data_IF_596421806625
#
_entry.id   IF_596421806625
#
_cell.length_a   1.000
_cell.length_b   1.000
_cell.length_c   1.000
_cell.angle_alpha   90.00
_cell.angle_beta   90.00
_cell.angle_gamma   90.00
#
_symmetry.space_group_name_H-M   'P 1'
#
loop_
_entity.id
_entity.type
_entity.pdbx_description
1 polymer ?
#
# COMPACT_ATOMS: atom_id res chain seq x y z
N UNK A 1 -1.20 -20.99 7.18
CA UNK A 1 -0.62 -19.85 6.29
C UNK A 1 -0.38 -20.81 5.11
N UNK A 2 -1.62 -20.29 4.20
CA UNK A 2 -1.58 -20.58 2.80
C UNK A 2 -1.31 -19.62 1.92
N UNK A 3 -0.56 -19.87 0.54
CA UNK A 3 -0.07 -19.20 -0.12
C UNK A 3 -1.14 -19.32 -1.78
N UNK A 4 -1.76 -18.47 -2.21
CA UNK A 4 -2.33 -19.38 -3.64
C UNK A 4 -1.76 -17.96 -4.58
N UNK A 5 -1.35 -17.91 -5.22
CA UNK A 5 -0.87 -17.58 -6.83
C UNK A 5 -2.44 -17.41 -8.10
N UNK A 6 -2.56 -16.45 -8.85
CA UNK A 6 -3.76 -16.58 -9.60
C UNK A 6 -3.15 -15.06 -10.51
N UNK A 7 -4.51 -15.38 -11.66
CA UNK A 7 -4.45 -13.82 -12.50
C UNK A 7 -5.35 -13.09 -12.10
N UNK A 8 -5.71 -11.39 -12.08
CA UNK A 8 -6.42 -11.24 -11.82
C UNK A 8 -6.89 -10.16 -13.31
N UNK A 9 -7.68 -10.29 -13.82
CA UNK A 9 -8.60 -9.67 -15.36
C UNK A 9 -8.44 -8.50 -14.88
N UNK A 10 -7.90 -6.97 -15.57
CA UNK A 10 -8.07 -6.10 -15.42
C UNK A 10 -9.73 -5.31 -16.39
N UNK A 11 -8.94 -5.58 -17.97
CA UNK A 11 -9.33 -5.11 -18.63
C UNK A 11 -9.21 -5.79 -20.30
N UNK A 12 -10.49 -5.57 -21.54
CA UNK A 12 -9.83 -6.30 -22.52
C UNK A 12 -8.16 -5.82 -23.12
N UNK A 13 -8.69 -4.22 -23.36
CA UNK A 13 -6.86 -3.36 -23.74
C UNK A 13 -5.70 -3.66 -22.90
N UNK A 14 -5.90 -3.91 -21.29
CA UNK A 14 -4.97 -3.94 -20.16
C UNK A 14 -4.62 -5.70 -20.08
N UNK A 15 -5.43 -6.54 -20.08
CA UNK A 15 -5.33 -8.09 -20.04
C UNK A 15 -5.48 -8.27 -18.71
N UNK A 16 -4.72 -9.09 -18.22
CA UNK A 16 -4.94 -9.79 -16.92
C UNK A 16 -3.31 -9.32 -16.05
N UNK A 17 -3.56 -9.51 -14.99
CA UNK A 17 -1.99 -9.29 -14.29
C UNK A 17 -1.64 -10.72 -13.22
N UNK A 18 -0.48 -11.12 -12.85
CA UNK A 18 -0.18 -12.06 -11.67
C UNK A 18 -0.39 -11.38 -10.24
N UNK A 19 -1.22 -12.18 -9.20
CA UNK A 19 -1.28 -11.92 -7.81
C UNK A 19 -0.98 -12.81 -6.93
N UNK A 20 -0.72 -13.01 -5.73
CA UNK A 20 -1.11 -13.61 -4.63
C UNK A 20 -1.62 -13.51 -3.64
N UNK A 21 -2.82 -14.26 -3.04
CA UNK A 21 -2.76 -13.99 -1.67
C UNK A 21 -1.81 -14.87 -0.83
N UNK A 22 -1.73 -14.09 0.44
CA UNK A 22 -0.95 -14.91 1.55
C UNK A 22 -1.98 -14.38 2.91
N UNK A 23 -2.94 -16.18 3.16
CA UNK A 23 -3.79 -16.49 3.67
C UNK A 23 -3.25 -16.91 5.03
N UNK A 24 -3.62 -16.22 6.19
CA UNK A 24 -3.40 -16.68 7.48
C UNK A 24 -4.64 -17.72 7.76
N UNK A 25 -4.71 -18.54 9.08
CA UNK A 25 -5.65 -19.44 8.94
C UNK A 25 -6.75 -19.00 9.81
N UNK A 26 -6.36 -18.23 10.72
CA UNK A 26 -7.28 -16.72 11.64
C UNK A 26 -7.38 -15.57 11.29
N UNK A 27 -7.22 -15.48 9.86
CA UNK A 27 -7.44 -13.78 9.07
C UNK A 27 -8.48 -12.92 9.63
N UNK A 28 -8.62 -12.47 10.24
CA UNK A 28 -9.17 -10.68 10.66
C UNK A 28 -9.48 -9.99 9.66
N UNK A 29 -8.91 -9.54 8.76
CA UNK A 29 -8.91 -8.57 7.67
C UNK A 29 -8.27 -9.16 6.25
N UNK A 30 -8.72 -8.42 5.55
CA UNK A 30 -8.26 -8.76 3.84
C UNK A 30 -7.31 -7.67 3.12
N UNK A 31 -6.28 -7.47 3.38
CA UNK A 31 -5.43 -5.88 2.84
C UNK A 31 -4.61 -6.35 1.56
N UNK A 32 -5.03 -5.39 0.62
CA UNK A 32 -4.32 -5.30 -1.23
C UNK A 32 -3.03 -5.02 -1.15
N UNK A 33 -1.88 -5.25 -1.69
CA UNK A 33 -0.87 -4.99 -1.51
C UNK A 33 0.07 -4.28 -2.64
N UNK A 34 0.24 -2.72 -2.92
CA UNK A 34 0.48 -2.57 -4.04
C UNK A 34 2.35 -1.96 -4.44
N UNK A 35 2.75 -2.80 -5.20
CA UNK A 35 3.93 -2.76 -4.86
C UNK A 35 4.82 -0.90 -5.64
N UNK A 36 5.85 -1.06 -5.51
CA UNK A 36 6.73 0.87 -6.00
C UNK A 36 6.53 0.18 -7.16
N UNK A 37 7.53 1.34 -8.04
CA UNK A 37 7.71 1.63 -8.99
C UNK A 37 9.00 1.11 -10.06
N UNK A 38 10.49 0.65 -9.12
CA UNK A 38 11.17 -0.43 -9.38
C UNK A 38 11.08 -1.72 -8.38
N UNK A 39 9.78 -2.38 -8.66
CA UNK A 39 9.72 -3.62 -7.99
C UNK A 39 8.50 -4.50 -8.63
N UNK A 40 8.07 -5.71 -8.15
CA UNK A 40 7.40 -6.51 -8.67
C UNK A 40 6.38 -6.91 -7.58
N UNK A 41 5.48 -7.66 -7.49
CA UNK A 41 4.69 -8.60 -6.33
C UNK A 41 5.36 -9.60 -5.36
N UNK A 42 6.98 -9.73 -6.12
CA UNK A 42 7.88 -10.92 -5.37
C UNK A 42 8.77 -10.05 -5.35
N UNK A 43 9.00 -9.12 -5.04
CA UNK A 43 10.45 -8.42 -4.50
C UNK A 43 10.22 -8.75 -3.15
N UNK A 44 11.41 -9.06 -2.77
CA UNK A 44 12.04 -8.96 -1.33
C UNK A 44 11.20 -8.48 -0.43
N UNK A 45 11.07 -7.03 -0.37
CA UNK A 45 10.45 -6.32 0.70
C UNK A 45 8.71 -6.74 0.64
N UNK A 46 8.60 -6.94 -0.71
CA UNK A 46 6.83 -7.03 -0.66
C UNK A 46 6.54 -8.49 -0.18
N UNK A 47 6.99 -9.70 -0.41
CA UNK A 47 7.32 -10.92 0.06
C UNK A 47 7.12 -10.90 1.52
N UNK A 48 8.21 -10.53 1.82
CA UNK A 48 8.45 -10.29 3.58
C UNK A 48 7.45 -9.95 4.08
N UNK A 49 6.81 -8.18 3.57
CA UNK A 49 6.04 -7.63 4.65
C UNK A 49 4.96 -8.54 4.44
N UNK A 50 4.20 -9.28 3.23
CA UNK A 50 3.04 -10.03 3.26
C UNK A 50 3.45 -11.44 4.25
N UNK A 51 4.46 -12.20 4.51
CA UNK A 51 4.31 -12.99 5.15
C UNK A 51 4.32 -12.74 6.76
N UNK A 52 4.58 -11.66 7.16
CA UNK A 52 5.10 -11.36 8.39
C UNK A 52 3.95 -10.14 9.51
N UNK A 53 2.90 -9.92 7.56
CA UNK A 53 1.31 -9.67 8.10
C UNK A 53 0.62 -10.78 8.15
N UNK A 54 0.76 -12.13 8.24
CA UNK A 54 0.34 -13.32 7.66
C UNK A 54 0.14 -13.80 9.31
N UNK A 55 1.80 -13.50 10.02
CA UNK A 55 1.89 -13.51 11.14
C UNK A 55 1.32 -13.33 12.82
N UNK A 56 0.34 -12.06 12.40
CA UNK A 56 -0.41 -11.42 12.60
C UNK A 56 -1.99 -11.18 12.43
N UNK A 57 -2.34 -12.53 11.51
CA UNK A 57 -3.80 -12.77 11.40
C UNK A 57 -4.33 -11.37 10.32
N UNK A 58 -3.26 -10.72 9.21
CA UNK A 58 -3.62 -10.07 8.40
C UNK A 58 -3.23 -10.93 6.68
N UNK A 59 -4.56 -10.82 6.32
CA UNK A 59 -4.65 -11.32 4.96
C UNK A 59 -3.95 -10.57 4.20
N UNK A 60 -3.58 -11.23 3.44
CA UNK A 60 -2.62 -9.77 1.81
C UNK A 60 -2.75 -10.76 0.04
N UNK A 61 -3.66 -9.51 -0.80
CA UNK A 61 -3.77 -10.10 -2.08
C UNK A 61 -2.41 -8.82 -2.64
N UNK A 62 -0.86 -9.77 -3.09
CA UNK A 62 0.25 -8.90 -3.65
C UNK A 62 -0.55 -9.09 -5.19
N UNK A 63 -0.02 -7.71 -6.30
CA UNK A 63 -0.70 -8.12 -7.43
C UNK A 63 0.29 -7.01 -8.23
N UNK A 64 0.57 -7.91 -9.42
CA UNK A 64 1.42 -6.84 -10.11
C UNK A 64 1.09 -5.90 -11.05
N UNK A 65 1.25 -5.28 -11.08
CA UNK A 65 0.80 -3.48 -12.03
C UNK A 65 1.40 -3.81 -13.66
N UNK A 66 0.36 -3.63 -14.27
CA UNK A 66 0.58 -3.90 -15.89
C UNK A 66 1.65 -3.68 -16.23
N UNK A 67 2.34 -2.88 -16.02
CA UNK A 67 3.92 -2.38 -16.51
C UNK A 67 5.43 -3.19 -16.12
N UNK A 68 4.78 -3.96 -14.81
CA UNK A 68 5.50 -5.31 -14.03
C UNK A 68 5.34 -6.12 -15.37
N UNK A 69 4.21 -6.61 -14.98
CA UNK A 69 3.88 -7.97 -15.54
C UNK A 69 3.91 -7.88 -17.25
N UNK A 70 3.77 -7.10 -18.21
CA UNK A 70 4.67 -6.37 -19.35
C UNK A 70 6.43 -6.22 -19.43
N UNK A 71 6.62 -5.95 -18.66
CA UNK A 71 8.07 -6.04 -18.49
C UNK A 71 8.89 -4.42 -18.95
N UNK A 72 7.97 -3.53 -18.72
CA UNK A 72 8.37 -1.89 -19.45
C UNK A 72 9.09 -1.88 -18.21
N UNK A 73 10.23 -0.85 -18.44
CA UNK A 73 11.56 0.10 -17.96
C UNK A 73 10.13 1.26 -17.38
N UNK A 74 9.07 1.28 -17.54
CA UNK A 74 8.17 2.93 -16.11
C UNK A 74 7.50 2.33 -16.21
N UNK A 75 7.12 2.74 -14.77
CA UNK A 75 5.35 3.07 -14.51
C UNK A 75 4.04 2.87 -15.54
N UNK A 76 3.69 2.72 -15.25
CA UNK A 76 1.98 3.12 -15.87
C UNK A 76 1.82 4.32 -15.60
N UNK A 77 0.60 5.13 -16.58
CA UNK A 77 -0.14 6.18 -16.35
C UNK A 77 -0.84 5.84 -14.94
N UNK A 78 -1.12 7.15 -14.53
CA UNK A 78 -2.37 6.62 -13.42
C UNK A 78 -3.59 6.12 -13.57
N UNK A 79 -4.09 6.42 -14.87
CA UNK A 79 -5.42 5.67 -15.41
C UNK A 79 -5.29 4.28 -15.41
N UNK A 80 -4.07 4.06 -16.11
CA UNK A 80 -3.95 2.32 -16.04
C UNK A 80 -3.72 1.75 -14.78
N UNK A 81 -2.86 2.30 -13.73
CA UNK A 81 -2.83 1.93 -12.31
C UNK A 81 -3.93 1.58 -11.65
N UNK A 82 -4.47 2.59 -11.85
CA UNK A 82 -5.79 2.98 -11.41
C UNK A 82 -7.09 1.93 -11.60
N UNK A 83 -6.99 1.22 -12.85
CA UNK A 83 -7.76 0.17 -12.70
C UNK A 83 -6.97 -1.65 -12.23
N UNK A 84 -5.54 -1.76 -12.61
CA UNK A 84 -5.39 -2.51 -11.75
C UNK A 84 -5.58 -2.56 -10.57
N UNK A 85 -5.27 -1.39 -9.43
CA UNK A 85 -5.88 -1.01 -8.13
C UNK A 85 -7.17 -1.67 -8.08
N UNK A 86 -8.16 -1.00 -8.94
CA UNK A 86 -9.66 -1.32 -8.94
C UNK A 86 -10.04 -2.95 -9.08
N UNK A 87 -9.58 -3.33 -9.94
CA UNK A 87 -9.60 -5.13 -9.74
C UNK A 87 -8.83 -5.95 -8.82
N UNK A 88 -7.78 -5.40 -8.14
CA UNK A 88 -7.57 -6.35 -7.24
C UNK A 88 -8.27 -5.86 -5.50
N UNK A 89 -8.79 -4.39 -5.64
CA UNK A 89 -9.74 -4.53 -4.43
C UNK A 89 -11.00 -5.26 -4.74
N UNK A 90 -12.00 -5.03 -6.14
CA UNK A 90 -12.80 -5.68 -6.84
C UNK A 90 -12.82 -7.51 -5.87
N UNK A 91 -11.64 -7.92 -6.13
CA UNK A 91 -11.28 -9.19 -6.43
C UNK A 91 -11.04 -9.65 -4.91
N UNK A 92 -10.37 -9.25 -3.82
CA UNK A 92 -10.08 -9.15 -2.44
C UNK A 92 -11.50 -9.21 -2.24
N UNK A 93 -12.56 -8.35 -2.27
CA UNK A 93 -13.78 -8.02 -1.95
C UNK A 93 -14.83 -9.21 -2.15
N UNK A 94 -14.88 -9.44 -3.24
CA UNK A 94 -15.84 -10.44 -4.05
C UNK A 94 -15.30 -12.00 -3.61
N UNK A 95 -13.62 -12.10 -2.68
CA UNK A 95 -13.57 -13.63 -2.63
C UNK A 95 -13.57 -13.69 -1.12
N UNK A 96 -13.37 -12.84 -0.39
CA UNK A 96 -13.42 -12.83 0.95
C UNK A 96 -14.61 -11.75 1.56
N UNK A 97 -15.88 -11.90 1.14
CA UNK A 97 -16.71 -10.73 1.59
C UNK A 97 -17.01 -10.45 3.25
N UNK A 98 -16.65 -11.79 3.60
CA UNK A 98 -17.02 -11.13 5.56
C UNK A 98 -16.00 -10.62 6.00
N UNK A 99 -14.44 -10.22 5.33
CA UNK A 99 -13.20 -10.00 5.74
C UNK A 99 -13.28 -8.40 5.74
N UNK A 100 -13.26 -7.22 6.53
CA UNK A 100 -12.83 -6.39 6.41
C UNK A 100 -11.83 -5.84 5.42
N UNK A 101 -12.25 -5.40 4.58
CA UNK A 101 -11.03 -4.62 3.19
C UNK A 101 -9.96 -3.78 3.80
N UNK A 102 -8.80 -3.59 3.87
CA UNK A 102 -8.13 -2.45 3.85
C UNK A 102 -7.38 -2.87 2.48
N UNK A 103 -6.66 -1.42 1.94
CA UNK A 103 -5.76 -1.06 0.88
C UNK A 103 -4.50 -0.54 1.26
N UNK A 104 -3.31 -1.16 0.41
CA UNK A 104 -2.18 -0.86 0.95
C UNK A 104 -1.26 -0.71 -0.34
N UNK A 105 -0.27 -0.01 0.26
CA UNK A 105 1.25 0.16 -1.23
C UNK A 105 2.35 0.61 -0.58
N UNK A 106 3.41 0.25 -1.00
CA UNK A 106 4.84 0.82 -1.06
C UNK A 106 4.98 1.87 -1.99
N UNK A 107 5.17 3.08 -1.54
CA UNK A 107 5.84 4.03 -2.82
C UNK A 107 4.56 4.54 -3.47
N UNK A 108 5.08 4.20 -4.86
CA UNK A 108 4.20 4.64 -6.09
C UNK A 108 2.99 3.64 -5.89
N UNK A 109 3.04 2.05 -5.50
CA UNK A 109 1.35 1.66 -5.11
C UNK A 109 0.82 2.31 -4.06
N UNK A 110 1.16 2.85 -3.09
CA UNK A 110 0.68 3.32 -2.22
C UNK A 110 -0.17 4.40 -2.54
N UNK A 111 0.72 5.65 -3.43
CA UNK A 111 0.02 7.05 -4.15
C UNK A 111 -0.46 6.55 -5.36
N UNK A 112 -0.77 5.23 -5.87
CA UNK A 112 -1.88 5.49 -7.07
C UNK A 112 -3.27 4.80 -6.31
N UNK A 113 -2.61 3.89 -5.17
CA UNK A 113 -4.10 3.84 -4.36
C UNK A 113 -4.95 4.80 -3.86
N UNK A 114 -4.09 6.01 -3.61
CA UNK A 114 -4.91 7.27 -2.81
C UNK A 114 -5.05 7.74 -3.97
N UNK A 115 -4.66 8.00 -5.09
CA UNK A 115 -5.21 8.97 -5.72
C UNK A 115 -6.73 8.29 -6.75
N UNK A 116 -6.29 6.66 -6.37
CA UNK A 116 -8.09 6.26 -7.11
C UNK A 116 -8.95 6.03 -5.94
N UNK A 117 -8.32 5.88 -4.66
CA UNK A 117 -9.51 5.99 -3.40
C UNK A 117 -10.04 7.47 -3.56
N UNK A 118 -9.63 8.25 -3.66
CA UNK A 118 -9.87 10.38 -3.50
C UNK A 118 -11.17 9.72 -5.21
N UNK A 119 -10.65 9.57 -5.90
CA UNK A 119 -11.75 10.00 -7.50
C UNK A 119 -12.78 8.89 -7.22
N UNK A 120 -12.41 7.58 -6.92
CA UNK A 120 -13.68 6.22 -6.61
C UNK A 120 -13.66 6.25 -5.07
N UNK A 121 -15.19 6.66 -4.90
CA UNK A 121 -15.19 6.00 -3.28
C UNK A 121 -15.57 4.97 -3.08
N UNK A 122 -14.98 4.07 -2.53
CA UNK A 122 -15.36 2.86 -1.86
C UNK A 122 -15.45 2.64 -0.16
N UNK A 123 -16.84 2.36 -0.12
CA UNK A 123 -17.19 2.10 1.09
C UNK A 123 -16.92 0.93 2.35
N UNK A 124 -16.39 -0.21 1.09
CA UNK A 124 -16.21 -1.17 1.54
C UNK A 124 -14.45 -1.46 1.73
N UNK A 125 -13.68 -0.42 1.58
CA UNK A 125 -12.51 -0.32 2.12
C UNK A 125 -12.31 0.54 3.34
N UNK A 126 -11.92 0.13 4.05
CA UNK A 126 -11.70 0.56 6.18
C UNK A 126 -11.01 1.29 6.18
N UNK A 127 -9.91 1.35 5.30
CA UNK A 127 -8.88 2.49 5.25
C UNK A 127 -7.51 1.94 4.72
N UNK A 128 -6.63 2.80 4.32
CA UNK A 128 -5.48 2.69 3.52
C UNK A 128 -3.94 2.89 4.67
N UNK A 129 -3.17 1.59 4.09
CA UNK A 129 -1.53 1.85 4.37
C UNK A 129 -0.33 2.35 3.64
N UNK A 130 0.36 3.69 4.57
CA UNK A 130 1.08 3.80 3.02
C UNK A 130 2.52 3.29 4.22
N UNK A 131 3.01 2.12 2.81
CA UNK A 131 4.84 2.08 3.13
C UNK A 131 5.74 2.82 2.53
N UNK A 132 6.08 4.38 3.29
CA UNK A 132 6.60 5.00 2.41
C UNK A 132 6.03 5.90 1.12
N UNK A 133 5.21 6.94 1.93
CA UNK A 133 4.64 7.66 1.12
C UNK A 133 5.76 8.82 0.03
N UNK A 134 5.44 8.77 -1.21
CA UNK A 134 6.71 9.17 -1.86
C UNK A 134 5.72 10.62 -2.07
N UNK A 135 6.03 11.85 -1.35
CA UNK A 135 5.79 12.69 -1.31
C UNK A 135 6.57 14.12 -2.67
N UNK A 136 7.46 14.00 -2.84
CA UNK A 136 8.11 14.72 -3.85
C UNK A 136 9.66 13.19 -4.40
N UNK A 137 9.84 14.22 -5.59
CA UNK A 137 10.80 13.47 -6.29
C UNK A 137 12.34 13.77 -5.39
N UNK A 138 13.48 13.09 -5.37
CA UNK A 138 14.63 13.33 -4.94
C UNK A 138 15.01 14.27 -5.02
N UNK A 139 15.66 15.09 -4.03
CA UNK A 139 16.17 16.58 -4.36
C UNK A 139 14.89 17.74 -4.29
N UNK A 140 13.66 17.51 -4.83
CA UNK A 140 12.82 18.47 -5.05
C UNK A 140 11.39 18.55 -4.10
N UNK A 141 11.92 18.72 -2.72
CA UNK A 141 10.80 19.13 -1.81
C UNK A 141 9.64 19.87 -2.40
N UNK A 142 8.24 19.62 -2.80
CA UNK A 142 7.31 19.62 -2.63
C UNK A 142 5.64 18.58 -1.87
N UNK A 143 5.09 19.52 -1.56
CA UNK A 143 3.60 18.45 -1.21
C UNK A 143 2.82 18.24 -2.70
N UNK A 144 2.47 18.49 -3.63
CA UNK A 144 2.06 18.36 -5.11
C UNK A 144 1.16 17.14 -5.41
N UNK A 145 2.17 16.09 -4.55
CA UNK A 145 1.73 14.72 -4.75
C UNK A 145 0.52 14.36 -3.94
N UNK A 146 0.58 14.88 -2.66
CA UNK A 146 -0.48 14.73 -1.53
C UNK A 146 -1.72 15.95 -1.64
N UNK A 147 -1.73 16.75 -2.74
CA UNK A 147 -2.77 17.64 -3.06
C UNK A 147 -4.35 16.12 -3.08
N UNK A 148 -4.37 15.12 -3.69
CA UNK A 148 -5.40 14.40 -3.80
C UNK A 148 -5.82 14.08 -2.43
N UNK A 149 -5.22 13.72 -1.02
CA UNK A 149 -4.81 13.21 0.02
C UNK A 149 -6.72 13.67 0.61
N UNK A 150 -6.85 14.75 0.53
CA UNK A 150 -7.79 15.99 1.27
C UNK A 150 -9.29 14.98 1.07
N UNK A 151 -9.06 14.71 -0.26
CA UNK A 151 -10.35 14.14 -1.08
C UNK A 151 -10.68 12.51 -0.57
N UNK A 152 -9.73 11.96 0.05
CA UNK A 152 -9.31 10.02 0.78
C UNK A 152 -10.47 9.97 1.57
N UNK A 153 -11.50 9.67 1.59
CA UNK A 153 -12.82 9.10 2.69
C UNK A 153 -12.53 8.38 3.59
N UNK A 154 -11.21 7.48 3.45
CA UNK A 154 -10.36 6.40 4.39
C UNK A 154 -9.64 6.62 5.23
N UNK A 155 -9.67 5.69 6.32
CA UNK A 155 -8.62 6.70 7.62
C UNK A 155 -7.10 6.11 6.71
N UNK A 156 -6.43 6.80 7.11
CA UNK A 156 -4.96 6.83 6.42
C UNK A 156 -4.01 6.55 7.42
N UNK A 157 -3.20 5.48 7.50
CA UNK A 157 -1.81 5.40 8.23
C UNK A 157 -0.46 5.26 7.55
N UNK A 158 0.21 6.10 7.37
CA UNK A 158 1.74 6.35 6.87
C UNK A 158 2.76 5.96 7.63
N UNK A 159 3.14 5.28 7.62
CA UNK A 159 4.33 4.47 7.84
C UNK A 159 5.32 5.37 7.43
N UNK A 160 6.53 6.13 7.79
CA UNK A 160 7.45 6.91 7.19
C UNK A 160 8.65 6.90 7.83
N UNK A 161 9.94 6.93 7.08
CA UNK A 161 11.00 7.35 7.74
C UNK A 161 11.77 8.61 7.45
N UNK A 162 12.30 8.49 8.57
CA UNK A 162 12.30 9.89 8.65
C UNK A 162 14.06 10.61 7.68
N UNK A 163 14.36 9.46 7.09
CA UNK A 163 15.92 9.60 6.25
C UNK A 163 15.35 9.36 4.82
N UNK A 164 13.64 9.99 4.67
CA UNK A 164 13.30 8.95 3.42
C UNK A 164 13.64 10.53 2.67
N UNK A 165 14.04 10.21 1.19
CA UNK A 165 14.89 11.00 0.14
C UNK A 165 13.53 11.33 -0.69
N UNK A 166 12.31 10.95 -1.00
CA UNK A 166 11.23 11.39 -1.17
C UNK A 166 10.00 11.48 -0.47
N UNK A 167 10.68 12.08 0.86
CA UNK A 167 9.41 12.59 1.83
C UNK A 167 10.16 13.45 2.75
N UNK A 168 10.66 14.11 2.70
CA UNK A 168 11.63 15.44 3.67
C UNK A 168 10.17 15.60 5.10
N UNK A 169 10.89 14.90 6.18
CA UNK A 169 10.48 14.92 7.55
C UNK A 169 9.09 15.51 7.75
N UNK A 170 9.50 17.09 7.85
CA UNK A 170 8.87 18.58 8.41
C UNK A 170 7.83 18.29 7.01
N UNK A 171 7.80 18.28 6.06
CA UNK A 171 6.37 18.27 4.89
C UNK A 171 5.61 16.94 5.22
N UNK A 172 6.11 16.29 5.46
CA UNK A 172 5.28 14.71 5.65
C UNK A 172 4.18 15.38 6.59
N UNK A 173 5.09 15.32 7.82
CA UNK A 173 4.46 15.93 9.20
C UNK A 173 3.26 16.89 8.73
N UNK A 174 3.79 18.07 8.18
CA UNK A 174 2.38 19.00 8.18
C UNK A 174 1.76 18.84 7.14
N UNK A 175 1.45 17.98 6.39
CA UNK A 175 0.57 17.40 5.58
C UNK A 175 -0.51 16.40 6.14
N UNK A 176 0.27 15.18 6.75
CA UNK A 176 -0.68 14.29 7.74
C UNK A 176 -1.29 15.12 9.08
N UNK A 177 -0.65 16.37 9.72
CA UNK A 177 -1.23 16.97 10.39
C UNK A 177 -2.47 17.68 9.86
N UNK A 178 -2.68 18.09 8.37
CA UNK A 178 -3.25 18.95 7.86
C UNK A 178 -4.61 18.02 7.91
N UNK A 179 -4.50 16.41 7.69
CA UNK A 179 -5.57 15.63 7.53
C UNK A 179 -6.38 14.78 8.53
N UNK A 180 -7.14 15.64 8.85
CA UNK A 180 -8.36 15.06 10.29
C UNK A 180 -7.78 13.25 9.99
N UNK A 181 -8.34 12.53 8.84
CA UNK A 181 -7.91 11.41 9.05
C UNK A 181 -6.58 10.19 8.83
N UNK A 182 -5.63 11.25 8.52
CA UNK A 182 -4.53 10.00 8.72
C UNK A 182 -3.27 10.01 10.10
N UNK A 183 -3.23 9.44 10.11
CA UNK A 183 -2.00 9.11 11.51
C UNK A 183 -0.19 8.71 10.83
N UNK A 184 0.27 9.23 11.32
CA UNK A 184 1.93 9.33 10.77
C UNK A 184 2.17 8.49 11.57
N UNK A 185 3.51 7.52 11.58
CA UNK A 185 4.00 6.82 12.19
C UNK A 185 5.47 6.70 11.78
N UNK A 186 6.11 7.14 13.04
CA UNK A 186 7.79 7.98 12.72
C UNK A 186 8.69 6.63 12.53
N UNK A 187 9.26 6.08 11.31
CA UNK A 187 10.10 5.07 11.44
C UNK A 187 11.50 5.62 11.54
N UNK A 188 12.85 5.69 12.53
CA UNK A 188 13.66 6.54 13.01
C UNK A 188 14.73 6.28 12.38
N UNK A 189 15.44 7.12 11.93
CA UNK A 189 17.13 6.86 10.81
C UNK A 189 16.19 5.54 9.50
N UNK A 190 15.07 5.33 9.26
CA UNK A 190 14.86 4.74 8.25
C UNK A 190 15.30 5.53 6.85
N UNK A 191 15.51 5.20 5.61
CA UNK A 191 15.47 5.34 4.30
C UNK A 191 13.70 5.04 3.89
N UNK A 192 13.73 5.53 2.34
CA UNK A 192 13.04 5.41 1.93
C UNK A 192 12.53 3.74 1.42
N UNK A 193 13.73 2.85 1.21
CA UNK A 193 13.66 1.59 1.46
C UNK A 193 13.72 0.54 3.01
N UNK A 194 13.50 1.90 4.03
CA UNK A 194 13.28 1.28 5.60
C UNK A 194 14.33 0.31 5.97
N UNK A 195 15.46 1.19 5.19
CA UNK A 195 16.47 0.39 5.80
C UNK A 195 17.39 1.87 6.92
N UNK A 196 17.35 1.27 8.20
CA UNK A 196 17.94 2.03 9.64
C UNK A 196 18.89 1.52 9.80
N UNK A 197 20.35 0.96 9.44
CA UNK A 197 21.56 0.30 10.37
C UNK A 197 20.87 -0.79 10.99
N UNK A 198 21.26 -0.88 11.94
CA UNK A 198 20.37 -2.89 12.74
C UNK A 198 19.22 -2.89 13.03
N UNK A 199 18.47 -1.47 13.04
CA UNK A 199 16.48 -2.10 13.68
C UNK A 199 16.28 -2.61 12.65
N UNK A 200 15.54 -3.48 13.33
CA UNK A 200 13.79 -4.43 12.61
C UNK A 200 12.82 -3.42 12.22
N UNK A 201 13.26 -2.54 11.34
CA UNK A 201 11.77 -2.05 10.99
C UNK A 201 10.66 -2.43 10.36
N UNK A 202 11.03 -3.76 9.66
CA UNK A 202 10.14 -5.07 9.24
C UNK A 202 8.70 -5.24 10.40
N UNK A 203 9.71 -5.40 11.88
CA UNK A 203 8.69 -6.17 12.70
C UNK A 203 8.25 -4.57 13.37
N UNK A 204 8.72 -3.55 13.08
CA UNK A 204 8.17 -1.80 13.75
C UNK A 204 6.99 -1.73 12.45
N UNK A 205 6.95 -1.93 11.29
CA UNK A 205 6.11 -1.82 9.68
C UNK A 205 4.54 -2.86 10.66
N UNK A 206 5.29 -4.45 10.62
CA UNK A 206 3.52 -4.92 10.89
C UNK A 206 3.01 -4.89 12.45
N UNK A 207 4.35 -4.09 13.30
CA UNK A 207 3.40 -3.44 14.72
C UNK A 207 2.24 -2.78 14.60
N UNK A 208 3.22 -1.85 14.06
CA UNK A 208 2.13 -0.48 13.31
C UNK A 208 0.99 -0.67 12.96
N UNK A 209 0.94 -1.25 11.97
CA UNK A 209 -0.13 -1.67 11.20
C UNK A 209 -1.32 -2.68 11.37
N UNK A 210 -0.74 -3.33 12.51
CA UNK A 210 -1.73 -4.24 13.08
C UNK A 210 -2.38 -3.40 13.98
N UNK A 211 -1.58 -2.74 14.78
CA UNK A 211 -2.06 -1.76 16.12
C UNK A 211 -3.04 -0.72 15.47
N UNK A 212 -2.98 -0.40 14.35
CA UNK A 212 -3.66 0.43 13.94
C UNK A 212 -5.22 -0.02 13.02
N UNK A 213 -5.03 -1.10 12.24
CA UNK A 213 -6.16 -1.98 12.46
C UNK A 213 -6.86 -2.16 12.99
N UNK A 214 -6.41 -3.04 14.02
CA UNK A 214 -7.19 -3.24 15.16
C UNK A 214 -8.17 -2.46 16.01
N UNK A 215 -8.10 -1.04 15.63
CA UNK A 215 -8.62 0.18 16.30
C UNK A 215 -9.82 0.03 15.08
N UNK A 216 -9.40 -0.19 14.31
CA UNK A 216 -10.97 0.25 12.80
C UNK A 216 -11.76 -0.91 13.12
N UNK A 217 -11.44 -2.19 13.39
CA UNK A 217 -12.68 -3.01 13.08
C UNK A 217 -12.61 -3.92 14.11
N UNK A 218 -12.48 -3.02 15.58
CA UNK A 218 -13.64 -2.86 16.68
C UNK A 218 -14.67 -2.75 16.61
#
# INVERSE_FOLDING_TARGET
MNTKRLSIKISPSIGSVSAEYTIPDNSRCIMTLAHGAGAGMDHVFMTTLANALAEVDIATLRFNFPFTENKKGRPDTPAVAHQAIAAALDHAHATFPALPLFASGKSFGGRMTSQYLAAHPRPEVKGIVFYGFPLHASGKPSIERADHLKDVKQKMLFLQGTRDELAAWDLITSVCESLPKAKLVKIDGANHMFKAGKQDTMTMLVKATKDWIEKIIK
#
